data_IF_947991304099
#
_entry.id   IF_947991304099
#
_cell.length_a   1.000
_cell.length_b   1.000
_cell.length_c   1.000
_cell.angle_alpha   90.00
_cell.angle_beta   90.00
_cell.angle_gamma   90.00
#
_symmetry.space_group_name_H-M   'P 1'
#
loop_
_entity.id
_entity.type
_entity.pdbx_description
1 polymer ?
#
# COMPACT_ATOMS: atom_id res chain seq x y z
N UNK A 1 -19.50 4.80 6.91
CA UNK A 1 -17.90 5.31 7.00
C UNK A 1 -17.25 4.08 6.89
N UNK A 2 -16.25 4.30 6.12
CA UNK A 2 -14.97 3.40 5.61
C UNK A 2 -13.95 3.78 5.88
N UNK A 3 -12.97 2.99 6.86
CA UNK A 3 -11.50 3.12 7.42
C UNK A 3 -11.01 2.03 7.56
N UNK A 4 -9.56 1.99 6.63
CA UNK A 4 -8.50 0.94 7.02
C UNK A 4 -7.23 1.86 7.91
N UNK A 5 -6.90 1.11 8.77
CA UNK A 5 -5.57 1.62 9.53
C UNK A 5 -4.74 0.47 9.21
N UNK A 6 -3.36 0.77 8.54
CA UNK A 6 -2.55 -0.82 8.64
C UNK A 6 -1.46 -0.20 9.13
N UNK A 7 -0.94 -1.21 10.09
CA UNK A 7 0.93 -1.38 10.47
C UNK A 7 1.41 -2.07 9.74
N UNK A 8 2.28 -2.30 8.34
CA UNK A 8 3.15 -3.37 7.86
C UNK A 8 4.46 -2.58 7.33
N UNK A 9 5.17 -3.39 7.06
CA UNK A 9 6.69 -3.33 6.36
C UNK A 9 6.24 -3.69 4.93
N UNK A 10 7.19 -1.95 4.04
CA UNK A 10 7.09 -2.23 2.10
C UNK A 10 7.36 -3.20 1.93
N UNK A 11 6.88 -4.22 1.20
CA UNK A 11 7.67 -5.22 0.37
C UNK A 11 8.55 -4.70 -1.38
N UNK A 12 8.07 -4.00 -1.86
CA UNK A 12 8.59 -3.23 -2.58
C UNK A 12 8.80 -2.11 -2.73
N UNK A 13 9.82 -1.31 -3.04
CA UNK A 13 9.89 0.44 -3.03
C UNK A 13 8.49 0.56 -4.21
N UNK A 14 7.72 2.02 -3.72
CA UNK A 14 6.95 2.47 -4.70
C UNK A 14 7.20 2.69 -5.72
N UNK A 15 6.19 2.56 -6.68
CA UNK A 15 5.98 3.05 -7.88
C UNK A 15 5.33 3.80 -7.82
N UNK A 16 5.92 5.18 -8.72
CA UNK A 16 5.27 6.45 -9.26
C UNK A 16 4.57 6.73 -10.82
N UNK A 17 4.05 6.97 -10.83
CA UNK A 17 3.11 7.53 -12.14
C UNK A 17 2.68 9.43 -12.47
N UNK A 18 3.23 9.78 -13.28
CA UNK A 18 2.50 11.06 -13.44
C UNK A 18 1.89 10.65 -14.38
N UNK A 19 0.87 11.90 -14.35
CA UNK A 19 -0.13 11.72 -15.84
C UNK A 19 -0.47 12.81 -16.38
N UNK A 20 -0.90 12.88 -17.85
CA UNK A 20 -0.82 14.65 -18.37
C UNK A 20 -1.91 15.28 -17.86
N UNK A 21 -2.59 14.67 -16.97
CA UNK A 21 -3.32 15.84 -16.03
C UNK A 21 -2.81 16.35 -14.72
N UNK A 22 -2.21 16.25 -14.86
CA UNK A 22 -1.26 16.97 -13.63
C UNK A 22 -0.99 15.68 -12.49
N UNK A 23 -2.03 14.78 -12.13
CA UNK A 23 -1.98 14.08 -11.05
C UNK A 23 -0.64 13.10 -11.25
N UNK A 24 -0.61 13.03 -9.98
CA UNK A 24 0.28 11.64 -9.21
C UNK A 24 -0.28 10.36 -8.57
N UNK A 25 0.29 9.49 -9.02
CA UNK A 25 0.27 8.10 -8.49
C UNK A 25 1.11 7.38 -7.87
N UNK A 26 0.68 7.12 -6.98
CA UNK A 26 2.25 6.08 -6.75
C UNK A 26 1.33 4.42 -5.81
N UNK A 27 2.09 3.62 -5.78
CA UNK A 27 1.73 2.24 -5.36
C UNK A 27 2.27 1.44 -5.14
N UNK A 28 1.90 0.86 -3.65
CA UNK A 28 3.23 0.09 -2.96
C UNK A 28 2.21 -1.19 -2.33
N UNK A 29 2.98 -2.16 -2.00
CA UNK A 29 2.48 -3.09 -1.22
C UNK A 29 2.80 -3.10 -0.05
N UNK A 30 1.67 -3.48 1.04
CA UNK A 30 2.84 -3.85 2.44
C UNK A 30 2.17 -5.18 3.34
N UNK A 31 3.05 -5.99 4.13
CA UNK A 31 3.05 -7.28 4.84
C UNK A 31 2.55 -6.74 6.13
N UNK A 32 1.02 -7.51 6.49
CA UNK A 32 1.05 -7.41 7.63
C UNK A 32 0.84 -8.93 8.30
N UNK A 33 1.67 -8.80 9.09
CA UNK A 33 1.64 -10.34 10.08
C UNK A 33 0.70 -10.49 11.27
N UNK A 34 -0.24 -11.84 10.76
CA UNK A 34 -1.22 -12.34 12.27
C UNK A 34 -0.48 -13.26 12.56
N UNK A 35 -1.20 -13.62 13.82
CA UNK A 35 -1.37 -15.24 14.03
C UNK A 35 -2.55 -15.91 13.65
N UNK A 36 -2.13 -16.84 13.25
CA UNK A 36 -3.08 -18.17 13.00
C UNK A 36 -3.31 -19.18 14.45
N UNK A 37 -4.61 -19.16 14.74
CA UNK A 37 -4.33 -19.73 15.22
C UNK A 37 -5.38 -21.50 14.85
N UNK A 38 -5.51 -21.66 13.87
CA UNK A 38 -5.81 -22.95 12.80
C UNK A 38 -4.64 -23.62 12.50
N UNK A 39 -3.73 -22.66 11.95
CA UNK A 39 -2.46 -23.49 11.84
C UNK A 39 -1.21 -23.41 13.16
N UNK A 40 -1.18 -22.49 14.12
CA UNK A 40 -0.63 -22.19 15.35
C UNK A 40 0.52 -21.94 14.91
N UNK A 41 0.56 -20.60 13.29
CA UNK A 41 1.40 -20.25 12.94
C UNK A 41 1.51 -18.67 12.49
N UNK A 42 2.27 -17.94 12.07
CA UNK A 42 2.30 -16.17 11.88
C UNK A 42 2.39 -16.81 10.26
N UNK A 43 1.29 -16.04 9.83
CA UNK A 43 0.93 -15.95 8.36
C UNK A 43 0.84 -14.32 7.78
N UNK A 44 1.30 -13.84 6.96
CA UNK A 44 1.66 -12.54 6.03
C UNK A 44 0.23 -12.74 5.25
N UNK A 45 -0.38 -11.30 5.57
CA UNK A 45 -0.95 -10.64 4.06
C UNK A 45 -0.91 -9.64 3.81
N UNK A 46 -1.21 -9.33 2.55
CA UNK A 46 -0.50 -8.45 1.97
C UNK A 46 -1.50 -7.38 1.61
N UNK A 47 -1.42 -5.89 1.34
CA UNK A 47 -2.15 -5.12 0.81
C UNK A 47 -1.49 -4.64 -0.13
N UNK A 48 -2.70 -3.90 -1.20
CA UNK A 48 -2.23 -3.14 -1.86
C UNK A 48 -2.76 -1.61 -1.47
N UNK A 49 -1.74 -0.34 -1.83
CA UNK A 49 -1.93 0.43 -1.21
C UNK A 49 -1.64 1.96 -2.61
N UNK A 50 -2.80 2.50 -3.01
CA UNK A 50 -2.86 3.68 -3.75
C UNK A 50 -2.46 4.54 -2.99
N UNK A 51 -1.82 5.86 -3.47
CA UNK A 51 -1.59 7.15 -2.99
C UNK A 51 -1.53 8.35 -4.00
N UNK A 52 -2.27 8.99 -3.52
CA UNK A 52 -2.46 10.35 -5.03
C UNK A 52 -1.83 11.36 -4.57
N UNK A 53 -1.42 12.45 -5.50
CA UNK A 53 -1.03 13.82 -5.63
C UNK A 53 0.73 14.23 -4.36
N UNK A 54 0.22 14.79 -3.59
CA UNK A 54 0.99 15.25 -2.45
C UNK A 54 1.71 14.11 -1.88
N UNK A 55 0.64 12.98 -1.21
CA UNK A 55 1.03 11.66 -0.75
C UNK A 55 1.81 10.81 -1.50
N UNK A 56 1.72 10.83 -3.10
CA UNK A 56 2.02 10.17 -3.96
C UNK A 56 3.35 10.22 -3.71
N UNK A 57 3.53 11.56 -3.87
CA UNK A 57 4.90 12.16 -4.33
C UNK A 57 6.03 11.97 -3.03
N UNK A 58 5.33 12.10 -1.73
CA UNK A 58 5.85 12.09 -0.67
C UNK A 58 6.31 10.02 -0.53
N UNK A 59 4.95 9.25 -1.16
CA UNK A 59 5.55 7.86 -1.22
C UNK A 59 6.86 7.44 -1.98
N UNK A 60 7.13 7.93 -3.30
CA UNK A 60 7.64 7.95 -4.26
C UNK A 60 9.17 7.87 -3.30
N UNK A 61 9.82 8.72 -2.67
CA UNK A 61 10.89 9.41 -2.26
C UNK A 61 10.97 8.32 -1.00
N UNK A 62 9.68 8.79 -0.08
CA UNK A 62 10.27 7.44 0.93
C UNK A 62 9.89 6.34 1.56
N UNK A 63 8.98 5.59 0.35
CA UNK A 63 8.05 4.50 1.13
C UNK A 63 9.20 3.25 0.29
N UNK A 64 10.04 3.05 0.80
CA UNK A 64 10.95 1.90 0.30
C UNK A 64 10.57 0.57 1.19
N UNK A 65 11.61 -0.57 -0.22
CA UNK A 65 11.37 -1.66 0.74
C UNK A 65 12.28 -2.34 1.84
N UNK A 66 11.16 -3.00 3.02
CA UNK A 66 11.62 -2.98 4.36
C UNK A 66 11.34 -1.84 5.00
N UNK A 67 10.90 -0.56 4.94
CA UNK A 67 10.54 0.45 5.73
C UNK A 67 8.71 -0.15 6.85
N UNK A 68 9.16 0.58 7.78
CA UNK A 68 7.88 0.21 8.56
C UNK A 68 6.61 1.18 8.52
N UNK A 69 5.84 1.25 8.59
CA UNK A 69 5.06 2.37 8.44
C UNK A 69 3.34 1.75 8.92
N UNK A 70 2.82 2.90 9.55
CA UNK A 70 1.20 2.88 9.44
C UNK A 70 0.70 3.64 8.13
N UNK A 71 -0.40 3.17 7.35
CA UNK A 71 -1.21 3.90 6.30
C UNK A 71 -2.53 3.87 7.11
N UNK A 72 -3.40 4.77 6.91
CA UNK A 72 -4.89 5.43 7.24
C UNK A 72 -5.29 5.46 5.73
N UNK A 73 -6.82 4.80 5.67
CA UNK A 73 -6.99 5.58 4.16
C UNK A 73 -8.65 4.71 4.29
N UNK A 74 -9.08 4.25 3.08
CA UNK A 74 -10.14 3.74 3.02
C UNK A 74 -9.99 2.03 2.04
N UNK A 75 -10.80 1.11 1.99
CA UNK A 75 -11.15 0.71 1.07
C UNK A 75 -11.81 0.69 0.11
N UNK A 76 -11.03 0.70 -1.38
CA UNK A 76 -11.52 0.84 -2.40
C UNK A 76 -11.66 -0.88 -3.29
N UNK A 77 -12.49 -1.02 -4.16
CA UNK A 77 -12.86 -1.81 -4.96
C UNK A 77 -12.43 -1.39 -6.36
N UNK A 78 -11.80 -2.36 -6.61
CA UNK A 78 -11.39 -2.18 -8.42
C UNK A 78 -11.66 -2.70 -9.24
N UNK A 79 -12.74 -2.59 -10.47
CA UNK A 79 -12.81 -3.95 -11.13
C UNK A 79 -13.24 -3.24 -12.61
N UNK A 80 -12.66 -4.92 -12.96
CA UNK A 80 -12.09 -4.50 -14.84
C UNK A 80 -12.64 -5.56 -15.65
N UNK A 81 -12.59 -6.06 -16.76
CA UNK A 81 -12.93 -6.82 -17.28
C UNK A 81 -11.90 -7.29 -17.82
N UNK A 82 -11.59 -8.85 -17.65
CA UNK A 82 -10.34 -9.50 -18.44
C UNK A 82 -10.29 -9.80 -19.99
N UNK A 83 -9.52 -8.99 -20.64
CA UNK A 83 -9.51 -9.08 -21.59
C UNK A 83 -9.47 -10.49 -22.61
N UNK A 84 -8.49 -11.45 -21.52
CA UNK A 84 -8.09 -13.21 -22.38
C UNK A 84 -9.65 -14.01 -22.34
N UNK A 85 -10.45 -13.55 -21.04
CA UNK A 85 -11.61 -14.56 -21.00
C UNK A 85 -12.71 -13.63 -20.72
N UNK A 86 -12.96 -12.12 -21.21
CA UNK A 86 -14.20 -11.81 -20.85
C UNK A 86 -14.45 -11.59 -19.35
N UNK A 87 -14.10 -12.17 -18.57
CA UNK A 87 -15.04 -12.17 -17.07
C UNK A 87 -14.64 -11.10 -16.55
N UNK A 88 -15.46 -10.44 -15.69
CA UNK A 88 -15.56 -9.27 -14.72
C UNK A 88 -14.30 -9.81 -13.63
N UNK A 89 -13.18 -8.90 -13.61
CA UNK A 89 -12.41 -9.34 -12.37
C UNK A 89 -12.60 -7.97 -11.24
N UNK A 90 -12.50 -8.42 -9.82
CA UNK A 90 -12.38 -7.35 -8.82
C UNK A 90 -11.45 -7.49 -8.05
N UNK A 91 -10.73 -6.70 -7.66
CA UNK A 91 -9.92 -6.49 -6.13
C UNK A 91 -9.93 -5.28 -5.04
N UNK A 92 -9.41 -5.65 -4.40
CA UNK A 92 -9.51 -4.21 -3.04
C UNK A 92 -8.22 -3.92 -2.95
N UNK A 93 -8.12 -2.51 -2.75
CA UNK A 93 -7.36 -1.68 -2.18
C UNK A 93 -7.04 -0.81 -1.32
N UNK A 94 -6.44 -0.38 -1.05
CA UNK A 94 -6.84 1.22 -0.05
C UNK A 94 -5.89 2.19 -0.42
N UNK A 95 -6.69 2.74 -0.62
CA UNK A 95 -6.56 4.41 -0.71
C UNK A 95 -5.88 5.20 0.41
N UNK A 96 -5.11 5.53 0.50
CA UNK A 96 -4.26 6.12 1.64
C UNK A 96 -4.55 7.82 1.66
N UNK A 97 -4.96 7.53 2.76
CA UNK A 97 -5.20 9.52 3.06
C UNK A 97 -4.03 9.87 4.04
N UNK A 98 -3.08 9.06 4.74
CA UNK A 98 -2.16 9.56 5.16
C UNK A 98 -0.81 7.87 5.54
N UNK A 99 0.62 8.89 5.51
CA UNK A 99 1.49 7.90 5.80
C UNK A 99 2.27 7.74 6.72
N UNK A 100 2.60 7.17 8.18
CA UNK A 100 3.44 7.96 9.06
C UNK A 100 4.72 6.35 8.82
N UNK A 101 5.85 6.98 8.58
CA UNK A 101 7.20 6.25 8.80
C UNK A 101 7.50 6.07 10.06
N UNK A 102 7.15 4.45 10.11
CA UNK A 102 7.95 4.04 12.33
C UNK A 102 9.50 3.19 11.79
N UNK A 103 9.73 3.49 13.04
CA UNK A 103 11.27 2.91 13.20
C UNK A 103 12.13 4.39 13.44
N UNK A 104 13.52 3.62 13.73
CA UNK A 104 14.59 5.04 14.09
C UNK A 104 15.11 5.92 12.96
N UNK A 105 15.52 6.92 13.36
CA UNK A 105 16.42 8.04 12.60
C UNK A 105 17.56 7.01 11.72
N UNK A 106 18.02 5.99 11.90
CA UNK A 106 18.83 5.10 11.53
C UNK A 106 18.14 4.18 10.19
N UNK A 107 17.37 3.87 10.73
CA UNK A 107 16.23 3.52 9.40
C UNK A 107 16.10 4.18 8.26
N UNK A 108 15.61 5.29 9.10
CA UNK A 108 14.98 6.43 7.85
C UNK A 108 15.80 7.07 7.07
N UNK A 109 17.32 6.68 7.76
CA UNK A 109 18.48 7.39 6.94
C UNK A 109 19.11 6.62 5.74
N UNK A 110 18.54 5.32 6.03
CA UNK A 110 18.74 4.36 4.79
C UNK A 110 17.97 4.28 3.38
N UNK A 111 16.84 5.23 3.60
CA UNK A 111 15.59 5.12 2.27
C UNK A 111 16.27 5.44 1.63
#
# INVERSE_FOLDING_TARGET
>A
MNTAVLVGRVGRDAEIRYFESGKVRANFSIAVNRWDSKTKSEVTDWFNIDVWDKLAEFAGEYVKKGVQLVVDGRIAQNKWTDKATGNERENFLVVATSIRLLGSKRDLAQI
#
